data_IF_830202952786
#
_entry.id   IF_830202952786
#
_cell.length_a   1.000
_cell.length_b   1.000
_cell.length_c   1.000
_cell.angle_alpha   90.00
_cell.angle_beta   90.00
_cell.angle_gamma   90.00
#
_symmetry.space_group_name_H-M   'P 1'
#
loop_
_entity.id
_entity.type
_entity.pdbx_description
1 polymer ?
#
# COMPACT_ATOMS: atom_id res chain seq x y z
N UNK A 1 -31.07 -4.20 16.40
CA UNK A 1 -31.57 -4.79 14.88
C UNK A 1 -30.22 -4.65 14.20
N UNK A 2 -29.66 -5.70 12.93
CA UNK A 2 -28.41 -6.10 12.76
C UNK A 2 -29.23 -4.84 11.19
N UNK A 3 -29.89 -4.66 10.93
CA UNK A 3 -30.34 -3.66 9.54
C UNK A 3 -30.16 -2.42 10.25
N UNK A 4 -30.52 -1.69 11.32
CA UNK A 4 -30.42 -0.38 12.02
C UNK A 4 -28.74 -0.25 12.19
N UNK A 5 -28.04 -0.79 12.53
CA UNK A 5 -26.51 -0.96 12.49
C UNK A 5 -26.34 -0.80 11.19
N UNK A 6 -26.62 -1.64 10.29
CA UNK A 6 -25.63 -1.36 8.88
C UNK A 6 -26.50 -0.27 8.23
N UNK A 7 -27.82 0.76 8.63
CA UNK A 7 -28.05 1.49 7.96
C UNK A 7 -27.44 3.05 8.63
N UNK A 8 -27.07 2.98 10.23
CA UNK A 8 -26.14 3.72 11.05
C UNK A 8 -24.47 3.74 10.28
N UNK A 9 -24.04 2.96 9.99
CA UNK A 9 -22.63 2.71 9.47
C UNK A 9 -22.57 2.98 8.14
N UNK A 10 -23.33 2.53 7.54
CA UNK A 10 -23.93 3.25 5.92
C UNK A 10 -23.63 5.10 6.02
N UNK A 11 -24.47 5.48 6.85
CA UNK A 11 -24.54 7.03 7.02
C UNK A 11 -23.25 7.45 7.44
N UNK A 12 -22.49 7.06 8.53
CA UNK A 12 -21.06 7.62 8.88
C UNK A 12 -20.34 7.54 7.83
N UNK A 13 -20.69 6.55 7.10
CA UNK A 13 -19.32 6.25 6.26
C UNK A 13 -19.58 7.40 5.03
N UNK A 14 -20.74 7.75 4.65
CA UNK A 14 -21.36 8.59 3.47
C UNK A 14 -20.71 10.00 3.84
N UNK A 15 -20.84 10.31 5.27
CA UNK A 15 -21.21 11.28 5.68
C UNK A 15 -19.51 12.04 6.36
N UNK A 16 -18.76 10.87 6.31
CA UNK A 16 -17.01 10.76 6.07
C UNK A 16 -16.54 11.02 4.83
N UNK A 17 -17.38 10.32 3.71
CA UNK A 17 -16.98 10.99 2.80
C UNK A 17 -16.81 12.25 1.99
N UNK A 18 -18.23 12.93 2.46
CA UNK A 18 -18.57 14.19 2.10
C UNK A 18 -17.49 15.39 3.20
N UNK A 19 -17.32 15.10 4.58
CA UNK A 19 -16.49 15.44 4.57
C UNK A 19 -15.03 15.69 4.75
N UNK A 20 -13.96 14.35 4.22
CA UNK A 20 -13.08 14.60 3.70
C UNK A 20 -12.66 15.03 1.61
N UNK A 21 -13.87 14.90 0.93
CA UNK A 21 -13.74 15.51 -0.27
C UNK A 21 -14.38 16.46 -0.46
N UNK A 22 -15.37 17.13 -0.05
CA UNK A 22 -15.83 18.43 -0.35
C UNK A 22 -16.30 18.70 -1.41
N UNK A 23 -16.54 17.92 -2.08
CA UNK A 23 -16.91 17.75 -4.12
C UNK A 23 -18.35 18.12 -4.48
N UNK A 24 -19.24 18.42 -3.51
CA UNK A 24 -20.57 18.12 -3.67
C UNK A 24 -20.94 19.17 -4.55
N UNK A 25 -20.49 20.71 -4.88
CA UNK A 25 -21.46 21.44 -5.74
C UNK A 25 -19.98 21.38 -6.82
N UNK A 26 -19.03 20.91 -6.89
CA UNK A 26 -17.66 20.33 -7.81
C UNK A 26 -18.14 19.67 -9.35
N UNK A 27 -18.97 18.42 -8.78
CA UNK A 27 -19.36 17.36 -9.17
C UNK A 27 -21.11 16.91 -9.25
N UNK A 28 -21.56 15.84 -10.06
CA UNK A 28 -22.79 15.46 -10.08
C UNK A 28 -23.04 14.52 -9.08
N UNK A 29 -24.33 13.82 -9.04
CA UNK A 29 -24.68 13.01 -7.95
C UNK A 29 -24.36 11.73 -8.31
N UNK A 30 -24.02 11.22 -9.67
CA UNK A 30 -23.16 9.87 -10.54
C UNK A 30 -21.78 9.58 -9.94
N UNK A 31 -21.21 10.93 -10.18
CA UNK A 31 -19.60 11.26 -9.98
C UNK A 31 -19.39 10.92 -8.35
N UNK A 32 -20.37 11.59 -7.75
CA UNK A 32 -20.54 11.50 -6.16
C UNK A 32 -20.26 9.63 -5.72
N UNK A 33 -21.46 8.90 -6.62
CA UNK A 33 -21.48 7.66 -6.30
C UNK A 33 -19.88 7.04 -6.77
N UNK A 34 -19.94 6.86 -7.84
CA UNK A 34 -18.23 6.27 -8.40
C UNK A 34 -17.33 6.96 -7.50
N UNK A 35 -17.27 8.04 -6.97
CA UNK A 35 -16.28 8.22 -5.89
C UNK A 35 -16.15 7.53 -4.72
N UNK A 36 -17.40 7.39 -4.30
CA UNK A 36 -17.38 6.25 -3.01
C UNK A 36 -17.79 4.54 -3.48
N UNK A 37 -17.86 4.38 -4.06
CA UNK A 37 -17.17 3.09 -4.71
C UNK A 37 -15.83 2.66 -4.90
N UNK A 38 -14.90 4.13 -5.43
CA UNK A 38 -13.75 3.42 -5.83
C UNK A 38 -12.77 3.29 -4.65
N UNK A 39 -13.36 4.19 -3.43
CA UNK A 39 -12.28 4.08 -2.31
C UNK A 39 -13.22 2.88 -2.02
N UNK A 40 -14.23 2.63 -1.16
CA UNK A 40 -14.84 1.61 -0.92
C UNK A 40 -13.93 0.19 -1.54
N UNK A 41 -13.85 0.32 -2.56
CA UNK A 41 -13.12 -0.60 -3.61
C UNK A 41 -11.96 -1.23 -3.28
N UNK A 42 -10.96 0.34 -2.75
CA UNK A 42 -9.74 0.42 -2.79
C UNK A 42 -9.20 0.27 -1.08
N UNK A 43 -9.90 0.85 -0.19
CA UNK A 43 -10.14 -0.19 1.04
C UNK A 43 -10.86 -1.29 1.55
N UNK A 44 -11.74 -1.75 0.86
CA UNK A 44 -12.09 -3.78 0.33
C UNK A 44 -11.07 -4.18 0.05
N UNK A 45 -9.75 -3.88 -0.84
CA UNK A 45 -8.25 -4.62 -1.54
C UNK A 45 -7.55 -4.48 -0.67
N UNK A 46 -7.88 -4.00 0.91
CA UNK A 46 -6.51 -3.77 2.05
C UNK A 46 -6.18 -5.48 2.61
N UNK A 47 -5.37 -6.15 2.70
CA UNK A 47 -5.36 -7.23 2.91
C UNK A 47 -3.88 -7.74 4.14
N UNK A 48 -4.17 -8.79 4.43
CA UNK A 48 -2.90 -9.13 5.40
C UNK A 48 -2.33 -10.61 5.03
N UNK A 49 -0.75 -10.41 4.56
CA UNK A 49 0.02 -11.35 3.93
C UNK A 49 1.02 -11.69 4.71
N UNK A 50 1.22 -12.86 4.87
CA UNK A 50 2.61 -13.80 5.72
C UNK A 50 3.09 -14.65 4.56
N UNK A 51 4.39 -14.82 5.29
CA UNK A 51 5.50 -15.75 4.58
C UNK A 51 6.85 -14.74 4.16
N UNK A 52 7.68 -15.39 3.20
CA UNK A 52 8.63 -15.62 2.92
C UNK A 52 8.85 -15.40 1.78
N UNK A 53 9.45 -14.40 0.76
CA UNK A 53 9.75 -14.07 -0.35
C UNK A 53 11.35 -14.80 -0.54
N UNK A 54 10.58 -15.21 -2.31
CA UNK A 54 12.16 -15.75 -2.88
C UNK A 54 12.77 -15.33 -3.97
N UNK A 55 14.14 -14.60 -3.33
CA UNK A 55 15.16 -14.06 -3.77
C UNK A 55 16.12 -14.77 -4.49
N UNK A 56 16.17 -14.01 -5.98
CA UNK A 56 17.41 -14.72 -7.41
C UNK A 56 18.71 -14.74 -6.23
N UNK A 57 19.59 -15.81 -6.48
CA UNK A 57 20.78 -15.45 -6.12
C UNK A 57 21.51 -15.28 -7.44
N UNK A 58 22.50 -14.63 -6.85
CA UNK A 58 23.34 -13.87 -8.58
C UNK A 58 23.66 -14.90 -9.20
N UNK A 59 23.67 -14.49 -10.93
CA UNK A 59 23.87 -15.49 -11.95
C UNK A 59 25.33 -16.13 -11.50
N UNK A 60 24.58 -17.91 -11.75
CA UNK A 60 25.89 -18.42 -11.72
C UNK A 60 26.10 -19.23 -10.26
N UNK A 61 25.13 -18.54 -9.49
CA UNK A 61 25.26 -19.39 -7.86
C UNK A 61 24.19 -20.17 -7.96
N UNK A 62 24.23 -21.50 -7.71
CA UNK A 62 23.04 -22.82 -7.27
C UNK A 62 23.18 -23.08 -5.56
N UNK A 63 22.15 -23.28 -4.94
CA UNK A 63 22.43 -23.96 -3.52
C UNK A 63 22.42 -25.64 -4.14
N UNK A 64 23.35 -25.95 -3.03
CA UNK A 64 23.24 -27.60 -3.14
C UNK A 64 22.09 -28.07 -3.44
N UNK A 65 20.58 -27.86 -3.26
CA UNK A 65 19.87 -28.61 -3.68
C UNK A 65 19.00 -28.42 -4.84
N UNK A 66 19.95 -27.67 -5.80
CA UNK A 66 19.71 -26.96 -6.63
C UNK A 66 19.05 -25.99 -7.27
N UNK A 67 18.48 -25.30 -6.17
CA UNK A 67 17.74 -24.32 -5.99
C UNK A 67 18.29 -22.51 -6.16
N UNK A 68 18.00 -22.35 -7.26
CA UNK A 68 18.22 -20.72 -7.65
C UNK A 68 18.23 -19.55 -7.19
N UNK A 69 17.62 -19.57 -5.53
CA UNK A 69 16.95 -18.30 -5.27
C UNK A 69 17.14 -18.96 -3.57
N UNK A 70 17.17 -17.88 -2.20
CA UNK A 70 17.18 -18.22 -1.29
C UNK A 70 15.61 -17.57 -0.82
N UNK A 71 15.49 -17.82 0.37
CA UNK A 71 13.65 -17.85 1.13
C UNK A 71 14.66 -16.44 2.42
N UNK A 72 14.17 -15.61 1.86
CA UNK A 72 13.82 -14.26 2.85
C UNK A 72 13.61 -14.52 4.22
N UNK A 73 13.42 -13.83 5.49
CA UNK A 73 12.69 -14.37 6.79
C UNK A 73 11.56 -14.05 6.57
N UNK A 74 10.67 -15.04 7.68
CA UNK A 74 8.95 -14.59 7.82
C UNK A 74 8.68 -13.47 7.78
N UNK A 75 8.10 -13.15 6.61
CA UNK A 75 7.61 -11.75 7.05
C UNK A 75 6.09 -11.06 7.00
N UNK A 76 5.66 -10.34 7.50
CA UNK A 76 3.47 -9.74 7.78
C UNK A 76 3.92 -8.61 6.62
N UNK A 77 2.75 -8.70 6.02
CA UNK A 77 2.70 -7.32 4.97
C UNK A 77 1.30 -7.04 4.90
N UNK A 78 0.95 -5.77 5.60
CA UNK A 78 -0.80 -4.88 6.28
C UNK A 78 -0.51 -3.94 4.78
N UNK A 79 -1.36 -4.36 3.70
CA UNK A 79 -0.77 -3.58 2.33
C UNK A 79 -2.45 -3.49 1.91
N UNK A 80 -2.98 -2.31 0.96
CA UNK A 80 -3.92 -2.43 -0.28
C UNK A 80 -3.32 -3.21 -1.26
N UNK A 81 -3.89 -3.74 -2.73
CA UNK A 81 -3.61 -4.38 -3.35
C UNK A 81 -3.87 -3.62 -4.70
N UNK A 82 -3.35 -3.87 -5.82
CA UNK A 82 -3.97 -3.28 -7.22
C UNK A 82 -4.92 -3.78 -7.69
N UNK A 83 -5.31 -5.44 -7.45
CA UNK A 83 -6.73 -5.96 -8.25
C UNK A 83 -6.80 -6.97 -7.14
N UNK A 84 -7.90 -7.35 -7.17
CA UNK A 84 -8.61 -8.34 -5.87
C UNK A 84 -8.22 -9.80 -7.15
N UNK A 85 -8.64 -9.61 -8.08
CA UNK A 85 -8.93 -10.51 -9.27
C UNK A 85 -7.59 -10.99 -9.79
N UNK A 86 -6.38 -10.30 -9.91
CA UNK A 86 -5.61 -10.12 -11.12
C UNK A 86 -3.97 -10.40 -10.08
N UNK A 87 -4.32 -9.52 -9.32
CA UNK A 87 -3.25 -8.85 -8.24
C UNK A 87 -3.23 -8.71 -6.79
N UNK A 88 -3.59 -9.70 -6.35
CA UNK A 88 -4.24 -10.00 -5.07
C UNK A 88 -2.57 -10.10 -4.17
N UNK A 89 -1.55 -9.03 -4.03
CA UNK A 89 -0.86 -9.08 -3.40
C UNK A 89 0.02 -7.66 -3.69
N UNK A 90 0.60 -6.88 -2.41
CA UNK A 90 1.68 -5.82 -2.56
C UNK A 90 2.57 -5.69 -3.77
N UNK A 91 2.54 -4.37 -4.47
CA UNK A 91 3.22 -3.89 -5.34
C UNK A 91 3.71 -2.75 -4.75
N UNK A 92 5.11 -2.61 -4.96
CA UNK A 92 5.53 -1.23 -4.35
C UNK A 92 5.56 0.05 -5.02
N UNK A 93 5.55 0.43 -5.79
CA UNK A 93 5.33 1.10 -6.54
C UNK A 93 3.87 2.09 -6.75
N UNK A 94 2.77 0.83 -6.68
CA UNK A 94 1.73 0.80 -6.85
C UNK A 94 1.06 1.34 -5.32
N UNK A 95 1.57 1.02 -4.37
CA UNK A 95 1.23 1.13 -2.79
C UNK A 95 1.17 2.79 -2.85
N UNK A 96 2.31 3.59 -3.01
CA UNK A 96 2.68 4.86 -3.17
C UNK A 96 0.86 5.96 -3.58
N UNK A 97 0.54 5.49 -4.85
CA UNK A 97 -1.05 5.80 -4.96
C UNK A 97 -1.69 5.48 -4.54
N UNK A 98 -1.71 4.12 -3.64
CA UNK A 98 -3.07 3.86 -2.84
C UNK A 98 -3.34 4.40 -1.67
N UNK A 99 -1.82 4.95 -1.07
CA UNK A 99 -1.70 5.73 0.19
C UNK A 99 -1.96 7.28 0.00
N UNK A 100 -1.76 8.09 -1.30
CA UNK A 100 -2.06 9.05 -1.81
C UNK A 100 -3.67 9.26 -1.42
N UNK A 101 -4.98 8.03 -1.81
CA UNK A 101 -6.28 7.92 -0.98
C UNK A 101 -6.60 7.52 0.21
N UNK A 102 -5.97 6.79 0.64
CA UNK A 102 -6.34 6.00 1.89
C UNK A 102 -5.51 6.81 2.96
N UNK A 103 -4.30 7.80 2.83
CA UNK A 103 -3.97 8.58 3.85
C UNK A 103 -5.14 9.79 3.56
N UNK A 104 -6.15 10.51 2.72
CA UNK A 104 -7.37 11.46 3.20
C UNK A 104 -8.03 10.46 3.84
N UNK A 105 -8.26 9.57 3.84
CA UNK A 105 -9.47 8.73 4.24
C UNK A 105 -8.88 8.62 5.86
N UNK A 106 -7.47 8.18 5.95
CA UNK A 106 -7.45 7.53 7.03
C UNK A 106 -5.69 7.57 7.37
N UNK A 107 -5.43 8.58 7.98
CA UNK A 107 -3.90 8.80 8.19
C UNK A 107 -3.18 7.95 8.80
N UNK A 108 -3.65 7.08 9.65
CA UNK A 108 -3.47 6.25 11.06
C UNK A 108 -3.17 4.49 10.37
N UNK A 109 -4.75 4.66 9.44
CA UNK A 109 -4.34 3.26 8.96
C UNK A 109 -3.01 3.22 7.45
N UNK A 110 -2.91 4.29 7.33
CA UNK A 110 -1.71 4.81 5.83
C UNK A 110 -0.54 4.36 6.84
N UNK A 111 -0.50 5.02 8.29
CA UNK A 111 0.89 4.97 8.31
C UNK A 111 1.46 3.72 8.90
N UNK A 112 0.16 2.82 9.27
CA UNK A 112 0.47 1.57 9.72
C UNK A 112 0.73 0.58 8.58
N UNK A 113 0.17 0.81 7.37
CA UNK A 113 0.59 0.14 5.76
C UNK A 113 2.33 0.52 5.67
N UNK A 114 2.39 1.45 5.38
CA UNK A 114 4.07 2.50 5.36
C UNK A 114 4.85 1.62 6.36
N UNK A 115 4.15 1.47 7.45
CA UNK A 115 4.88 0.85 8.54
C UNK A 115 5.58 -0.70 7.80
N UNK A 116 4.64 -1.31 8.06
CA UNK A 116 4.78 -2.40 7.25
C UNK A 116 5.62 -2.75 6.06
N UNK A 117 5.23 -1.73 5.02
CA UNK A 117 6.99 -2.20 3.78
C UNK A 117 7.74 -1.34 4.21
N UNK A 118 7.82 -0.55 5.29
CA UNK A 118 9.45 -0.32 5.53
C UNK A 118 9.53 -1.18 6.45
N UNK A 119 8.92 -2.23 7.34
CA UNK A 119 9.99 -3.55 7.94
C UNK A 119 10.19 -4.31 7.14
N UNK A 120 10.03 -4.24 5.34
CA UNK A 120 9.97 -5.54 4.45
C UNK A 120 11.67 -4.81 3.95
N UNK A 121 12.25 -3.76 4.36
CA UNK A 121 13.65 -3.49 4.07
C UNK A 121 14.80 -4.38 4.83
N UNK A 122 15.89 -4.69 3.83
CA UNK A 122 16.69 -5.37 3.67
C UNK A 122 18.08 -4.61 4.23
N UNK A 123 18.97 -5.37 4.96
CA UNK A 123 20.84 -4.52 5.16
C UNK A 123 21.19 -3.45 3.83
N UNK A 124 20.80 -3.77 2.88
CA UNK A 124 21.19 -2.76 1.72
C UNK A 124 20.07 -1.84 0.91
N UNK A 125 19.29 -1.35 2.23
CA UNK A 125 18.14 -0.92 1.52
C UNK A 125 17.06 -1.29 0.62
N UNK A 126 16.76 -2.50 0.53
CA UNK A 126 16.13 -3.01 -0.71
C UNK A 126 15.10 -3.54 -0.38
N UNK A 127 13.71 -3.38 -0.67
CA UNK A 127 12.59 -3.94 -0.72
C UNK A 127 11.84 -4.71 -1.95
N UNK A 128 11.68 -6.02 -2.07
CA UNK A 128 11.21 -6.95 -3.44
C UNK A 128 10.11 -5.72 -3.64
N UNK A 129 9.92 -5.69 -5.17
CA UNK A 129 8.94 -4.84 -5.91
C UNK A 129 7.63 -5.85 -5.40
N UNK A 130 7.40 -6.71 -5.81
CA UNK A 130 6.14 -7.92 -5.76
C UNK A 130 6.16 -8.74 -4.20
N UNK A 131 5.15 -8.43 -3.63
CA UNK A 131 5.48 -9.22 -2.65
C UNK A 131 4.68 -10.60 -2.64
N UNK A 132 5.28 -11.49 -2.92
CA UNK A 132 4.56 -13.28 -3.27
C UNK A 132 4.70 -13.75 -1.43
N UNK A 133 3.64 -13.11 -0.72
CA UNK A 133 3.74 -13.79 1.13
C UNK A 133 2.79 -15.00 0.63
N UNK A 134 3.24 -16.19 0.87
CA UNK A 134 2.38 -17.45 1.18
C UNK A 134 1.99 -18.43 0.30
N UNK A 135 1.38 -19.40 0.69
CA UNK A 135 0.89 -20.25 -0.82
C UNK A 135 -0.39 -19.91 -1.50
N UNK A 136 -0.94 -18.69 -0.90
CA UNK A 136 -2.01 -18.08 -1.45
C UNK A 136 -1.98 -17.08 -2.80
N UNK A 137 -1.19 -16.11 -2.27
CA UNK A 137 -0.36 -15.45 -3.23
C UNK A 137 0.70 -16.16 -4.02
N UNK A 138 1.09 -17.30 -3.84
CA UNK A 138 2.06 -17.87 -4.89
C UNK A 138 1.32 -18.60 -5.56
N UNK A 139 -0.16 -19.14 -5.58
CA UNK A 139 -0.86 -19.45 -6.51
C UNK A 139 -1.83 -19.05 -7.09
N UNK A 140 -1.35 -17.42 -7.78
CA UNK A 140 -2.00 -16.08 -7.95
C UNK A 140 -0.35 -15.55 -9.41
N UNK A 141 0.86 -16.67 -9.10
CA UNK A 141 1.95 -16.08 -9.89
C UNK A 141 2.50 -17.23 -10.49
N UNK A 142 2.60 -16.67 -12.11
CA UNK A 142 3.42 -17.77 -12.79
C UNK A 142 4.81 -17.83 -12.43
N UNK A 143 5.12 -18.77 -12.62
CA UNK A 143 6.62 -19.76 -11.21
C UNK A 143 7.84 -18.34 -12.11
N UNK A 144 8.06 -18.04 -13.31
CA UNK A 144 8.89 -17.08 -13.83
C UNK A 144 8.89 -15.20 -13.17
N UNK A 145 7.27 -15.49 -12.35
CA UNK A 145 7.85 -13.72 -11.89
C UNK A 145 7.58 -13.82 -10.19
N UNK A 146 8.08 -15.21 -9.75
CA UNK A 146 7.89 -15.31 -8.09
C UNK A 146 9.64 -15.24 -7.84
N UNK A 147 10.47 -15.09 -8.81
CA UNK A 147 11.79 -14.73 -7.90
C UNK A 147 12.18 -13.07 -8.23
N UNK A 148 12.30 -12.26 -7.01
CA UNK A 148 12.62 -11.20 -6.87
C UNK A 148 14.09 -10.54 -6.99
N UNK A 149 14.43 -9.98 -7.63
CA UNK A 149 16.02 -9.59 -8.27
C UNK A 149 16.50 -8.55 -7.77
N UNK A 150 17.15 -8.76 -6.34
CA UNK A 150 17.93 -7.34 -5.48
C UNK A 150 18.29 -6.28 -6.40
N UNK A 151 19.10 -6.46 -7.58
CA UNK A 151 19.34 -5.94 -8.57
C UNK A 151 18.73 -5.15 -9.24
N UNK A 152 17.48 -4.80 -9.39
CA UNK A 152 16.35 -4.41 -9.41
C UNK A 152 15.35 -3.50 -8.75
N UNK A 153 15.55 -2.06 -8.98
CA UNK A 153 14.64 -1.10 -8.04
C UNK A 153 13.32 -0.45 -9.00
N UNK A 154 12.59 -0.25 -7.91
CA UNK A 154 11.49 0.51 -8.26
C UNK A 154 11.60 1.53 -7.97
N UNK A 155 10.39 2.60 -8.75
CA UNK A 155 9.98 3.93 -8.54
C UNK A 155 9.66 3.95 -6.63
N UNK A 156 10.36 5.14 -6.32
CA UNK A 156 10.25 5.35 -4.68
C UNK A 156 8.80 6.07 -4.71
N UNK A 157 7.44 5.52 -4.48
CA UNK A 157 6.14 6.19 -4.95
C UNK A 157 5.66 6.79 -3.44
N UNK A 158 6.21 5.31 -2.32
CA UNK A 158 5.75 5.61 -1.42
C UNK A 158 6.64 7.07 -0.27
N UNK A 159 7.38 8.23 -1.01
CA UNK A 159 8.14 9.10 -0.45
C UNK A 159 6.71 10.03 -0.65
N UNK A 160 6.36 10.08 -2.09
CA UNK A 160 5.09 11.16 -2.51
C UNK A 160 4.31 11.21 -1.08
N UNK A 161 3.72 10.12 -0.49
CA UNK A 161 3.39 10.34 0.58
C UNK A 161 3.61 10.98 2.46
N UNK A 162 5.08 9.74 2.13
CA UNK A 162 5.53 10.41 3.29
C UNK A 162 6.07 11.91 3.38
N UNK A 163 6.71 12.55 1.84
CA UNK A 163 6.77 13.94 1.82
C UNK A 163 5.58 14.86 2.08
N UNK A 164 4.35 14.36 2.38
CA UNK A 164 3.07 14.89 2.36
C UNK A 164 2.84 15.05 4.28
N UNK A 165 2.96 13.67 4.05
CA UNK A 165 3.13 13.56 5.85
C UNK A 165 3.86 14.56 6.92
N UNK A 166 5.09 14.36 7.01
CA UNK A 166 5.80 15.20 7.25
C UNK A 166 5.79 16.92 6.98
N UNK A 167 5.48 17.28 6.10
CA UNK A 167 4.90 18.68 5.59
C UNK A 167 3.82 18.89 6.60
N UNK A 168 2.89 18.38 6.44
CA UNK A 168 1.23 18.65 6.94
C UNK A 168 2.40 18.55 8.85
N UNK A 169 2.94 17.17 9.36
CA UNK A 169 3.40 17.20 10.64
C UNK A 169 4.00 18.56 11.04
N UNK A 170 4.77 19.15 10.45
CA UNK A 170 5.97 19.99 10.53
C UNK A 170 5.17 21.53 10.49
N UNK A 171 4.00 21.55 9.54
CA UNK A 171 3.19 22.80 9.79
C UNK A 171 2.40 22.57 11.49
N UNK A 172 1.53 21.60 11.57
CA UNK A 172 0.68 21.03 12.56
C UNK A 172 1.77 20.83 14.05
N UNK A 173 2.76 20.85 14.23
CA UNK A 173 3.38 20.51 15.75
C UNK A 173 5.10 21.56 15.89
N UNK A 174 5.22 22.12 14.54
CA UNK A 174 5.91 23.35 14.74
C UNK A 174 5.65 24.62 14.49
N UNK A 175 4.25 24.83 14.12
CA UNK A 175 3.99 25.99 13.27
C UNK A 175 4.42 27.02 12.06
N UNK A 176 5.19 25.92 11.24
CA UNK A 176 6.38 26.03 10.34
C UNK A 176 5.11 26.59 8.76
N UNK A 177 5.16 27.72 8.50
CA UNK A 177 4.55 28.16 6.95
C UNK A 177 5.34 27.99 6.14
N UNK A 178 4.42 27.19 5.25
CA UNK A 178 5.00 26.34 3.84
C UNK A 178 6.31 27.35 3.02
N UNK A 179 6.66 28.43 3.58
CA UNK A 179 7.72 28.93 3.00
C UNK A 179 9.10 28.46 3.49
N UNK A 180 8.84 27.75 4.63
CA UNK A 180 9.87 27.18 5.36
C UNK A 180 10.64 26.13 4.48
N UNK A 181 10.15 25.08 4.04
CA UNK A 181 9.82 23.79 3.37
C UNK A 181 10.45 23.80 2.01
N UNK A 182 10.32 24.84 0.96
CA UNK A 182 10.86 25.01 -0.11
C UNK A 182 11.92 24.87 -0.73
N UNK A 183 13.15 25.27 0.96
CA UNK A 183 14.36 25.13 0.84
C UNK A 183 14.97 24.26 1.70
N UNK A 184 14.31 22.96 1.35
CA UNK A 184 15.11 21.71 2.26
C UNK A 184 14.77 20.61 0.88
#
# INVERSE_FOLDING_TARGET
MLSTRLEEKQGEVEDKYVSIFNIKDEVDSESMIVGRAAIGNLLGGIGYFHGQSRIALPKGFTQENGDKFISYWPAALFTAVPSRSFFPRGFLWDEGFHQMIIGRWDAKLSMDIIGHWLDLINIDGWIPREQILGAESLSKVPEEFVLQYPTNGNPPTLFLVLRGAITLFAIVLLGVTMIGIENM
#
